data_IF_474706091550
#
_entry.id   IF_474706091550
#
_cell.length_a   1.000
_cell.length_b   1.000
_cell.length_c   1.000
_cell.angle_alpha   90.00
_cell.angle_beta   90.00
_cell.angle_gamma   90.00
#
_symmetry.space_group_name_H-M   'P 1'
#
loop_
_entity.id
_entity.type
_entity.pdbx_description
1 polymer ?
#
# COMPACT_ATOMS: atom_id res chain seq x y z
N UNK A 1 11.76 -28.16 20.21
CA UNK A 1 12.96 -27.75 19.91
C UNK A 1 12.57 -27.51 18.29
N UNK A 2 12.50 -28.52 17.34
CA UNK A 2 11.79 -28.05 16.45
C UNK A 2 11.26 -26.95 15.85
N UNK A 3 9.98 -26.69 16.84
CA UNK A 3 9.32 -25.87 16.18
C UNK A 3 9.56 -24.35 17.21
N UNK A 4 10.13 -24.16 17.83
CA UNK A 4 11.05 -22.88 18.17
C UNK A 4 12.18 -22.42 17.26
N UNK A 5 12.95 -23.75 16.60
CA UNK A 5 13.73 -23.22 15.06
C UNK A 5 12.99 -22.72 14.23
N UNK A 6 11.46 -23.41 13.80
CA UNK A 6 11.30 -22.51 12.81
C UNK A 6 10.45 -21.16 12.78
N UNK A 7 9.95 -21.03 14.04
CA UNK A 7 9.10 -20.24 14.63
C UNK A 7 10.33 -18.67 14.70
N UNK A 8 11.65 -19.16 14.97
CA UNK A 8 12.77 -18.25 15.16
C UNK A 8 13.26 -17.98 13.64
N UNK A 9 12.87 -18.82 13.02
CA UNK A 9 13.14 -18.90 11.07
C UNK A 9 12.06 -17.85 10.37
N UNK A 10 11.22 -17.66 11.21
CA UNK A 10 10.03 -16.08 10.46
C UNK A 10 10.64 -14.91 10.76
N UNK A 11 11.81 -14.66 11.80
CA UNK A 11 12.35 -13.24 12.06
C UNK A 11 13.40 -12.72 10.70
N UNK A 12 13.71 -13.83 9.98
CA UNK A 12 14.07 -13.02 8.82
C UNK A 12 12.90 -13.38 7.45
N UNK A 13 12.64 -12.53 6.94
CA UNK A 13 11.76 -11.88 6.19
C UNK A 13 11.74 -12.74 4.80
N UNK A 14 10.80 -13.24 4.18
CA UNK A 14 10.85 -13.70 2.81
C UNK A 14 11.38 -12.93 1.96
N UNK A 15 12.26 -13.84 1.01
CA UNK A 15 12.88 -12.75 -0.17
C UNK A 15 11.56 -11.93 -0.53
N UNK A 16 11.59 -10.81 -0.84
CA UNK A 16 10.87 -10.00 -1.73
C UNK A 16 11.57 -9.79 -3.13
N UNK A 17 10.90 -10.53 -4.41
CA UNK A 17 11.45 -10.08 -5.70
C UNK A 17 11.49 -8.69 -6.23
N UNK A 18 12.52 -8.00 -6.01
CA UNK A 18 12.59 -7.03 -7.35
C UNK A 18 13.77 -7.08 -8.06
N UNK A 19 12.98 -6.51 -9.38
CA UNK A 19 13.49 -6.09 -10.49
C UNK A 19 15.18 -5.22 -10.00
N UNK A 20 16.43 -6.16 -10.75
CA UNK A 20 17.58 -5.16 -10.23
C UNK A 20 17.38 -3.40 -10.38
N UNK A 21 16.65 -3.19 -11.68
CA UNK A 21 16.28 -1.70 -11.83
C UNK A 21 15.71 -0.72 -10.51
N UNK A 22 15.23 -1.70 -9.95
CA UNK A 22 14.35 -0.77 -9.17
C UNK A 22 14.67 -0.51 -7.18
N UNK A 23 16.25 -1.04 -7.05
CA UNK A 23 16.71 -0.73 -6.33
C UNK A 23 16.95 0.90 -6.77
N UNK A 24 17.63 1.06 -7.61
CA UNK A 24 17.72 2.25 -7.83
C UNK A 24 17.10 3.08 -8.18
N UNK A 25 15.69 3.05 -8.94
CA UNK A 25 14.54 3.96 -9.43
C UNK A 25 13.63 4.19 -8.04
N UNK A 26 13.30 3.12 -7.36
CA UNK A 26 12.35 2.95 -6.41
C UNK A 26 12.88 4.36 -5.05
N UNK A 27 14.14 3.77 -4.71
CA UNK A 27 14.69 5.25 -3.80
C UNK A 27 14.71 6.86 -4.39
N UNK A 28 14.92 6.49 -5.96
CA UNK A 28 15.09 7.57 -6.61
C UNK A 28 13.50 8.80 -7.06
N UNK A 29 12.67 7.75 -7.06
CA UNK A 29 11.30 7.98 -6.90
C UNK A 29 10.84 8.67 -5.59
N UNK A 30 11.13 8.05 -4.23
CA UNK A 30 10.68 8.70 -3.36
C UNK A 30 11.62 10.05 -2.87
N UNK A 31 12.68 9.64 -3.13
CA UNK A 31 13.35 11.10 -2.83
C UNK A 31 12.33 12.38 -3.71
N UNK A 32 12.30 12.29 -4.76
CA UNK A 32 12.08 13.21 -5.85
C UNK A 32 10.25 13.43 -5.52
N UNK A 33 9.57 12.57 -5.28
CA UNK A 33 8.50 12.40 -4.86
C UNK A 33 8.20 13.25 -3.22
N UNK A 34 8.93 13.23 -2.41
CA UNK A 34 8.52 13.76 -1.63
C UNK A 34 9.34 15.34 -1.37
N UNK A 35 10.35 15.35 -2.72
CA UNK A 35 10.88 16.71 -1.90
C UNK A 35 10.23 17.69 -2.93
N UNK A 36 9.13 17.13 -3.96
CA UNK A 36 8.69 18.28 -4.99
C UNK A 36 7.19 18.33 -3.87
N UNK A 37 6.92 17.35 -3.35
CA UNK A 37 5.34 17.59 -2.33
C UNK A 37 5.38 18.36 -1.47
N UNK A 38 7.06 18.40 -0.58
CA UNK A 38 7.50 19.17 0.71
C UNK A 38 7.41 20.56 0.01
N UNK A 39 8.09 20.65 -1.01
CA UNK A 39 8.53 22.08 -1.34
C UNK A 39 6.78 23.29 -2.30
N UNK A 40 6.25 22.09 -2.75
CA UNK A 40 4.65 22.81 -3.37
C UNK A 40 3.70 23.07 -1.99
N UNK A 41 3.71 21.98 -1.05
CA UNK A 41 3.08 22.33 0.03
C UNK A 41 3.81 23.43 0.77
N UNK A 42 4.71 23.57 1.01
CA UNK A 42 5.24 25.00 1.86
C UNK A 42 5.18 26.21 0.81
N UNK A 43 5.14 25.89 -0.62
CA UNK A 43 4.72 26.98 -0.88
C UNK A 43 3.33 27.51 -1.35
N UNK A 44 2.17 26.46 -0.99
CA UNK A 44 1.26 26.71 -1.23
C UNK A 44 0.55 26.92 0.19
N UNK A 45 1.14 26.75 1.27
CA UNK A 45 1.21 26.71 2.55
C UNK A 45 1.44 28.20 3.31
N UNK A 46 2.64 28.25 2.53
CA UNK A 46 3.31 29.45 3.48
C UNK A 46 3.58 29.22 4.29
N UNK A 47 4.13 29.58 5.58
CA UNK A 47 4.72 29.47 7.02
C UNK A 47 3.32 29.02 7.95
N UNK A 48 2.33 28.27 7.20
CA UNK A 48 1.48 27.69 8.15
C UNK A 48 1.51 26.49 8.51
N UNK A 49 2.56 26.12 10.04
CA UNK A 49 2.81 25.24 10.48
C UNK A 49 1.80 23.94 10.34
N UNK A 50 1.83 22.41 10.20
CA UNK A 50 2.51 22.17 9.28
C UNK A 50 1.98 22.17 7.74
N UNK A 51 3.25 22.28 6.94
CA UNK A 51 2.63 21.67 5.50
C UNK A 51 3.34 20.67 5.23
N UNK A 52 3.90 19.70 5.89
CA UNK A 52 4.26 18.48 5.47
C UNK A 52 4.28 17.73 6.75
N UNK A 53 3.70 16.09 6.64
CA UNK A 53 3.51 15.45 8.09
C UNK A 53 4.80 13.77 7.87
N UNK A 54 5.10 13.54 8.94
CA UNK A 54 6.18 12.35 8.46
C UNK A 54 5.60 11.20 8.22
N UNK A 55 4.18 11.12 7.92
CA UNK A 55 3.71 9.46 7.48
C UNK A 55 3.80 10.00 6.12
N UNK A 56 4.00 10.63 5.24
CA UNK A 56 4.69 10.62 4.10
C UNK A 56 5.54 9.92 3.61
N UNK A 57 6.44 9.90 4.53
CA UNK A 57 7.53 9.13 4.21
C UNK A 57 7.40 8.13 3.72
N UNK A 58 6.92 7.34 5.11
CA UNK A 58 6.15 5.58 4.59
C UNK A 58 4.85 5.60 3.36
N UNK A 59 4.36 6.48 3.45
CA UNK A 59 3.80 6.56 1.75
C UNK A 59 4.51 6.69 0.66
N UNK A 60 5.35 6.97 0.76
CA UNK A 60 6.46 7.11 -0.14
C UNK A 60 7.14 5.26 -0.78
N UNK A 61 7.40 5.12 0.61
CA UNK A 61 7.93 3.62 0.35
C UNK A 61 7.26 2.80 0.24
N UNK A 62 5.69 3.06 0.12
CA UNK A 62 4.91 1.93 -0.48
C UNK A 62 4.74 2.39 -2.20
N UNK A 63 4.01 3.78 -2.31
CA UNK A 63 3.75 4.51 -3.60
C UNK A 63 5.13 4.77 -4.66
N UNK A 64 6.86 3.69 -4.25
CA UNK A 64 7.43 4.00 -5.13
C UNK A 64 8.37 2.71 -4.89
N UNK A 65 8.49 2.09 -3.63
CA UNK A 65 9.14 0.80 -3.61
C UNK A 65 8.11 -0.52 -4.34
N UNK A 66 6.86 -0.58 -3.65
CA UNK A 66 5.59 -1.55 -4.38
C UNK A 66 4.69 -1.12 -4.68
N UNK A 67 4.94 -0.20 -5.91
CA UNK A 67 3.63 0.61 -6.34
C UNK A 67 2.79 -1.04 -7.22
N UNK A 68 2.61 -1.95 -7.23
CA UNK A 68 1.63 -2.57 -7.36
C UNK A 68 0.94 -3.40 -6.65
N UNK A 69 1.19 -2.67 -5.61
CA UNK A 69 0.30 -3.56 -4.01
C UNK A 69 -0.80 -3.08 -3.81
N UNK A 70 -2.17 -3.63 -3.86
CA UNK A 70 -3.36 -3.03 -3.27
C UNK A 70 -2.93 -1.51 -2.25
N UNK A 71 -2.53 -1.89 -1.47
CA UNK A 71 -1.84 -1.00 -0.02
C UNK A 71 -1.08 0.12 -0.73
N UNK A 72 -0.94 0.57 -1.82
CA UNK A 72 0.21 1.31 -2.75
C UNK A 72 -1.12 2.46 -3.76
N UNK A 73 -2.09 1.82 -3.93
CA UNK A 73 -3.31 2.36 -5.04
C UNK A 73 -3.66 3.54 -4.01
N UNK A 74 -3.74 5.14 -5.28
CA UNK A 74 -4.38 6.14 -4.73
C UNK A 74 -5.22 6.23 -4.19
N UNK A 75 -6.12 5.30 -4.16
CA UNK A 75 -7.98 5.68 -3.25
C UNK A 75 -6.90 4.77 -2.05
N UNK A 76 -6.13 4.02 -1.17
CA UNK A 76 -5.77 3.69 -0.48
C UNK A 76 -4.42 4.87 0.25
N UNK A 77 -3.82 5.52 -0.01
CA UNK A 77 -3.77 6.65 0.26
C UNK A 77 -4.53 8.05 0.49
N UNK A 78 -5.31 7.95 -0.56
CA UNK A 78 -6.29 9.57 0.08
C UNK A 78 -7.60 9.33 0.82
N UNK A 79 -7.95 8.52 0.76
CA UNK A 79 -9.06 7.11 1.33
C UNK A 79 -8.80 7.22 2.52
N UNK A 80 -7.36 6.28 2.94
CA UNK A 80 -7.16 6.14 4.15
C UNK A 80 -6.77 7.06 5.23
N UNK A 81 -5.91 8.36 4.42
CA UNK A 81 -5.26 9.10 5.52
C UNK A 81 -5.89 10.29 5.47
N UNK A 82 -7.16 10.18 5.00
CA UNK A 82 -8.65 10.99 5.02
C UNK A 82 -9.62 10.55 6.28
N UNK A 83 -9.96 8.88 6.21
CA UNK A 83 -10.59 8.43 7.41
C UNK A 83 -9.37 8.71 8.48
N UNK A 84 -7.95 8.11 8.58
CA UNK A 84 -7.08 8.46 9.79
C UNK A 84 -6.97 10.00 10.38
N UNK A 85 -7.23 11.01 9.55
CA UNK A 85 -6.97 12.38 10.26
C UNK A 85 -8.80 12.85 10.80
N UNK A 86 -9.36 12.51 10.16
CA UNK A 86 -10.71 12.51 10.05
C UNK A 86 -11.10 11.83 11.79
N UNK A 87 -10.85 10.69 11.98
CA UNK A 87 -10.96 10.03 13.44
C UNK A 87 -10.10 10.28 14.32
N UNK A 88 -8.67 10.58 14.17
CA UNK A 88 -7.40 10.95 14.84
C UNK A 88 -8.06 12.31 15.37
N UNK A 89 -8.36 13.86 14.62
CA UNK A 89 -9.14 14.65 15.11
C UNK A 89 -10.13 14.85 16.12
N UNK A 90 -11.04 13.82 15.72
CA UNK A 90 -12.62 13.50 16.78
C UNK A 90 -11.55 13.41 17.56
N UNK A 91 -10.94 11.92 18.09
CA UNK A 91 -10.55 11.33 18.86
C UNK A 91 -9.75 12.73 20.02
N UNK A 92 -8.34 13.05 19.58
CA UNK A 92 -8.27 13.98 20.23
C UNK A 92 -9.16 15.10 21.01
N UNK A 93 -10.27 15.52 20.43
CA UNK A 93 -10.94 16.35 21.31
C UNK A 93 -12.10 15.72 22.21
N UNK A 94 -12.39 14.57 22.01
CA UNK A 94 -13.30 13.67 22.51
C UNK A 94 -12.68 12.96 23.72
N UNK A 95 -11.57 12.75 23.26
CA UNK A 95 -11.32 11.54 24.48
C UNK A 95 -9.83 12.42 25.44
N UNK A 96 -9.84 12.66 26.86
CA UNK A 96 -9.01 13.72 27.67
C UNK A 96 -7.47 12.64 27.48
N UNK A 97 -7.64 11.32 27.74
CA UNK A 97 -6.53 10.35 27.65
C UNK A 97 -5.57 10.52 26.69
N UNK A 98 -4.61 11.04 26.14
CA UNK A 98 -4.02 11.23 25.03
C UNK A 98 -3.47 9.65 24.09
N UNK A 99 -3.37 8.60 25.48
CA UNK A 99 -3.00 7.16 24.91
C UNK A 99 -3.98 6.19 24.61
N UNK A 100 -4.93 6.50 25.05
CA UNK A 100 -6.35 5.64 25.21
C UNK A 100 -6.59 6.59 23.68
N UNK A 101 -6.68 7.92 23.60
CA UNK A 101 -7.14 8.57 22.13
C UNK A 101 -6.21 7.99 20.83
N UNK A 102 -5.46 7.70 21.02
CA UNK A 102 -4.54 7.11 19.81
C UNK A 102 -4.36 5.95 19.45
N UNK A 103 -4.50 5.04 20.47
CA UNK A 103 -5.16 3.63 20.50
C UNK A 103 -6.77 3.83 19.85
N UNK A 104 -7.52 4.22 20.37
CA UNK A 104 -8.55 4.67 19.54
C UNK A 104 -8.82 5.00 18.44
N UNK A 105 -8.23 5.87 18.21
CA UNK A 105 -8.19 6.58 16.75
C UNK A 105 -7.66 5.41 15.50
N UNK A 106 -6.71 4.45 16.09
CA UNK A 106 -5.52 3.58 15.06
C UNK A 106 -6.70 2.28 14.84
N UNK A 107 -7.09 2.10 15.91
CA UNK A 107 -8.26 0.85 15.44
C UNK A 107 -9.38 1.55 15.13
N UNK A 108 -9.97 2.33 14.93
CA UNK A 108 -11.09 3.09 14.45
C UNK A 108 -10.51 3.23 12.74
N UNK A 109 -9.92 3.69 12.52
CA UNK A 109 -8.48 4.18 11.33
C UNK A 109 -9.01 2.48 10.77
N UNK A 110 -8.30 1.63 10.87
CA UNK A 110 -8.01 0.09 10.43
C UNK A 110 -9.84 -0.24 10.07
N UNK A 111 -10.45 -0.50 11.14
CA UNK A 111 -11.71 -0.79 11.06
C UNK A 111 -12.28 -0.23 9.71
N UNK A 112 -12.32 0.79 9.67
CA UNK A 112 -13.19 2.11 8.39
C UNK A 112 -12.45 1.54 7.37
N UNK A 113 -10.85 1.88 7.30
CA UNK A 113 -10.14 1.96 6.14
C UNK A 113 -10.73 0.07 5.56
N UNK A 114 -10.30 -0.92 6.07
CA UNK A 114 -10.92 -1.97 5.57
C UNK A 114 -11.70 -2.21 5.12
N UNK A 115 -13.25 -1.70 5.52
CA UNK A 115 -14.62 -1.50 5.20
C UNK A 115 -14.56 -0.54 3.61
N UNK A 116 -13.60 0.94 3.66
CA UNK A 116 -13.85 1.31 2.71
C UNK A 116 -13.06 0.83 1.96
N UNK A 117 -12.14 -0.17 1.55
CA UNK A 117 -11.00 -0.41 0.97
C UNK A 117 -10.18 0.21 0.65
N UNK A 118 -9.50 1.25 1.61
CA UNK A 118 -8.38 1.68 1.21
C UNK A 118 -7.28 1.98 2.42
N UNK A 119 -7.58 0.54 2.97
CA UNK A 119 -6.14 0.46 3.93
C UNK A 119 -5.16 0.94 3.31
N UNK A 120 -4.35 1.43 4.21
CA UNK A 120 -2.62 2.23 3.91
C UNK A 120 -2.18 2.22 4.96
N UNK A 121 -0.80 0.80 5.34
CA UNK A 121 -0.77 1.20 6.71
C UNK A 121 -0.32 3.11 7.25
N UNK A 122 0.48 3.80 6.52
CA UNK A 122 0.84 5.21 6.95
C UNK A 122 -0.29 5.82 7.71
N UNK A 123 -1.38 5.60 7.09
CA UNK A 123 -2.67 6.21 8.16
C UNK A 123 -2.70 6.24 9.32
N UNK A 124 -2.32 4.66 9.82
CA UNK A 124 -2.03 4.80 11.45
C UNK A 124 -1.08 5.78 11.91
N UNK A 125 -0.56 6.23 11.49
CA UNK A 125 0.75 7.30 11.61
C UNK A 125 -0.06 8.71 11.51
N UNK A 126 -0.81 9.19 10.34
CA UNK A 126 -1.08 10.02 10.48
C UNK A 126 -2.63 10.30 11.31
N UNK A 127 -3.35 9.20 11.73
CA UNK A 127 -4.06 9.13 12.72
C UNK A 127 -3.84 9.66 14.41
N UNK A 128 -2.53 8.99 14.39
CA UNK A 128 -1.75 9.51 15.42
C UNK A 128 -1.01 10.38 15.41
N UNK A 129 -0.81 11.44 13.95
CA UNK A 129 -0.05 12.67 14.71
C UNK A 129 -1.10 13.53 14.71
N UNK A 130 -2.71 13.40 14.20
CA UNK A 130 -3.84 13.65 14.70
C UNK A 130 -3.55 14.16 16.61
N UNK A 131 -3.85 12.90 17.11
CA UNK A 131 -3.78 12.82 18.49
C UNK A 131 -2.21 13.56 19.00
N UNK A 132 -1.00 12.86 18.86
CA UNK A 132 0.04 13.27 19.09
C UNK A 132 0.72 14.43 18.85
N UNK A 133 0.07 15.59 17.88
CA UNK A 133 1.31 15.99 17.13
C UNK A 133 0.88 17.71 17.60
N UNK A 134 0.57 17.41 19.33
CA UNK A 134 0.42 19.01 20.20
C UNK A 134 -0.18 19.97 19.61
N UNK A 135 0.32 21.22 20.40
CA UNK A 135 -0.61 22.43 20.23
C UNK A 135 -0.83 22.99 18.42
N UNK A 136 0.32 23.00 18.14
CA UNK A 136 0.05 23.17 16.25
C UNK A 136 -1.26 22.19 15.29
N UNK A 137 -1.00 21.34 15.95
CA UNK A 137 -1.71 20.36 15.33
C UNK A 137 -3.26 20.34 15.89
N UNK A 138 -3.27 20.27 17.53
CA UNK A 138 -4.77 20.69 17.77
C UNK A 138 -5.35 21.87 17.92
N UNK A 139 -4.36 22.70 17.45
CA UNK A 139 -5.02 24.49 16.94
C UNK A 139 -5.96 24.14 15.54
N UNK A 140 -5.04 23.52 14.54
CA UNK A 140 -6.00 23.31 13.22
C UNK A 140 -7.31 22.64 13.36
N UNK A 141 -7.47 21.60 14.26
CA UNK A 141 -8.82 21.36 15.12
C UNK A 141 -9.10 20.23 13.06
N UNK A 142 -10.07 20.00 12.67
CA UNK A 142 -10.57 19.91 11.25
C UNK A 142 -9.81 20.26 10.25
N UNK A 143 -8.86 21.23 10.12
CA UNK A 143 -8.25 21.79 9.08
C UNK A 143 -7.50 20.74 8.82
N UNK A 144 -6.56 20.04 9.76
CA UNK A 144 -5.42 19.28 9.69
C UNK A 144 -6.04 18.22 8.37
N UNK A 145 -7.09 18.04 8.55
CA UNK A 145 -7.67 16.66 7.02
C UNK A 145 -7.86 17.26 6.13
N UNK A 146 -7.71 18.63 5.59
CA UNK A 146 -7.80 19.41 4.45
C UNK A 146 -6.36 19.72 4.20
N UNK A 147 -5.46 20.30 5.12
CA UNK A 147 -4.33 20.61 4.90
C UNK A 147 -3.53 20.49 6.73
N UNK A 148 -2.36 19.83 6.94
CA UNK A 148 -1.54 19.00 5.39
C UNK A 148 -2.29 17.75 4.75
N UNK A 149 -3.36 17.34 5.16
CA UNK A 149 -3.18 15.87 5.13
C UNK A 149 -3.86 15.64 3.80
N UNK A 150 -4.83 15.61 3.10
CA UNK A 150 -5.28 15.74 2.04
C UNK A 150 -4.38 16.42 0.75
N UNK A 151 -4.08 17.64 1.24
CA UNK A 151 -2.73 18.40 0.10
C UNK A 151 -1.37 17.36 0.14
N UNK A 152 -1.06 16.93 1.56
CA UNK A 152 0.29 15.89 0.60
C UNK A 152 -0.25 14.67 0.16
N UNK A 153 -1.32 13.55 0.46
CA UNK A 153 -1.83 12.78 0.09
C UNK A 153 -2.11 12.84 -1.62
N UNK A 154 -2.50 14.37 -2.06
CA UNK A 154 -2.96 14.01 -3.53
C UNK A 154 -1.64 14.94 -4.17
N UNK A 155 -0.52 15.30 -3.60
CA UNK A 155 0.62 15.79 -4.01
C UNK A 155 1.26 14.72 -4.06
N UNK A 156 1.64 13.56 -3.15
CA UNK A 156 2.68 12.67 -3.30
C UNK A 156 1.96 11.44 -4.20
N UNK A 157 0.44 11.15 -3.90
CA UNK A 157 0.05 10.31 -5.11
C UNK A 157 0.24 10.56 -6.45
N UNK A 158 -0.19 11.73 -6.90
CA UNK A 158 0.18 12.75 -8.39
C UNK A 158 1.87 12.44 -9.00
N UNK A 159 2.47 12.60 -7.66
CA UNK A 159 4.10 12.44 -7.85
C UNK A 159 4.37 11.12 -8.25
N UNK A 160 3.58 9.77 -7.81
CA UNK A 160 3.84 8.26 -7.98
C UNK A 160 3.32 7.90 -8.87
N UNK A 161 1.74 8.78 -9.58
CA UNK A 161 1.33 8.41 -10.68
C UNK A 161 2.44 8.88 -11.57
N UNK A 162 3.00 9.98 -11.86
CA UNK A 162 4.20 11.11 -12.71
C UNK A 162 5.02 9.81 -12.81
N UNK A 163 5.81 9.45 -11.79
CA UNK A 163 7.28 8.93 -11.47
C UNK A 163 6.73 7.39 -12.14
N UNK A 164 5.84 6.62 -11.70
CA UNK A 164 5.96 5.29 -11.83
C UNK A 164 5.37 5.59 -13.58
N UNK A 165 4.88 5.96 -14.09
CA UNK A 165 4.68 5.85 -15.55
C UNK A 165 5.30 6.22 -16.17
N UNK A 166 6.47 7.31 -15.66
CA UNK A 166 7.39 7.65 -16.19
C UNK A 166 8.87 6.40 -16.72
N UNK A 167 9.08 5.92 -15.76
CA UNK A 167 9.49 4.63 -15.38
C UNK A 167 9.22 3.23 -15.87
N UNK A 168 8.02 3.37 -16.53
CA UNK A 168 7.13 2.50 -16.94
C UNK A 168 6.61 1.15 -16.14
N UNK A 169 6.55 1.58 -14.87
CA UNK A 169 5.58 1.31 -13.71
C UNK A 169 4.12 0.86 -14.29
N UNK A 170 3.59 -0.12 -13.79
CA UNK A 170 2.08 0.20 -13.73
C UNK A 170 1.38 0.53 -12.67
N UNK A 171 1.24 1.90 -12.52
CA UNK A 171 0.61 2.67 -11.57
C UNK A 171 -0.18 3.95 -12.31
N UNK A 172 -1.68 3.81 -12.02
CA UNK A 172 -2.49 3.08 -10.69
C UNK A 172 -2.15 1.24 -11.24
N UNK A 173 -2.11 0.23 -10.74
CA UNK A 173 -1.79 -1.16 -11.11
C UNK A 173 -3.10 -1.62 -11.37
N UNK A 174 -3.38 -1.99 -12.43
CA UNK A 174 -4.67 -3.15 -12.71
C UNK A 174 -4.22 -3.76 -12.95
N UNK A 175 -4.51 -5.31 -13.17
CA UNK A 175 -4.48 -6.46 -13.12
C UNK A 175 -4.64 -6.90 -14.52
N UNK A 176 -3.32 -7.58 -15.69
CA UNK A 176 -3.82 -7.72 -16.93
C UNK A 176 -4.82 -8.84 -17.49
N UNK A 177 -5.39 -8.35 -17.97
CA UNK A 177 -6.14 -9.81 -18.33
C UNK A 177 -5.74 -11.03 -18.79
N UNK A 178 -6.04 -12.17 -18.28
CA UNK A 178 -5.16 -13.30 -18.61
C UNK A 178 -5.40 -13.22 -20.22
N UNK A 179 -4.33 -14.15 -21.12
CA UNK A 179 -4.51 -13.93 -23.29
C UNK A 179 -5.89 -14.80 -22.86
N UNK A 180 -6.89 -15.01 -23.48
CA UNK A 180 -8.10 -15.85 -23.26
C UNK A 180 -7.06 -17.07 -24.75
N UNK A 181 -6.33 -17.95 -24.25
CA UNK A 181 -6.10 -18.51 -25.07
C UNK A 181 -6.01 -20.21 -24.29
N UNK A 182 -7.57 -21.22 -24.98
CA UNK A 182 -7.84 -21.97 -24.46
C UNK A 182 -6.39 -22.96 -24.38
N UNK A 183 -6.04 -23.54 -22.89
CA UNK A 183 -5.55 -24.04 -22.37
C UNK A 183 -6.56 -25.83 -22.86
N UNK A 184 -5.93 -26.20 -24.17
CA UNK A 184 -6.08 -27.24 -24.02
C UNK A 184 -5.63 -28.68 -23.87
N UNK A 185 -5.29 -29.10 -22.60
CA UNK A 185 -5.58 -30.27 -22.00
C UNK A 185 -5.38 -30.72 -20.65
N UNK A 186 -6.95 -31.50 -20.43
CA UNK A 186 -7.30 -32.14 -19.32
C UNK A 186 -6.61 -32.46 -18.14
N UNK A 187 -5.45 -31.31 -17.78
CA UNK A 187 -5.17 -31.57 -16.40
C UNK A 187 -5.67 -29.88 -15.69
N UNK A 188 -6.62 -30.42 -14.65
CA UNK A 188 -7.23 -29.35 -13.70
C UNK A 188 -7.40 -27.89 -14.00
N UNK A 189 -7.06 -27.05 -14.65
CA UNK A 189 -7.08 -25.35 -15.21
C UNK A 189 -7.66 -24.82 -13.71
N UNK A 190 -6.84 -24.54 -12.88
CA UNK A 190 -7.09 -23.59 -11.46
C UNK A 190 -8.16 -22.48 -12.05
N UNK A 191 -9.23 -22.46 -12.18
CA UNK A 191 -10.68 -21.37 -12.19
C UNK A 191 -10.15 -20.49 -11.42
N UNK A 192 -10.92 -18.94 -11.61
CA UNK A 192 -11.04 -17.73 -10.70
C UNK A 192 -11.91 -18.34 -9.24
N UNK A 193 -12.84 -19.02 -9.15
CA UNK A 193 -13.69 -19.44 -8.43
C UNK A 193 -12.86 -20.18 -7.43
N UNK A 194 -11.73 -21.03 -7.84
CA UNK A 194 -10.73 -21.83 -6.89
C UNK A 194 -9.76 -20.80 -6.37
N UNK A 195 -9.17 -19.75 -6.66
CA UNK A 195 -9.16 -18.80 -6.41
C UNK A 195 -9.50 -18.16 -5.13
N UNK A 196 -10.55 -17.70 -5.55
CA UNK A 196 -11.49 -16.82 -4.46
C UNK A 196 -11.80 -17.88 -2.95
N UNK A 197 -12.17 -19.01 -3.36
CA UNK A 197 -12.21 -20.00 -2.59
C UNK A 197 -11.12 -20.39 -2.07
N UNK A 198 -10.01 -20.16 -1.90
CA UNK A 198 -8.83 -20.62 -1.85
C UNK A 198 -8.16 -19.52 -0.78
N UNK A 199 -8.83 -18.15 -1.35
CA UNK A 199 -8.10 -16.91 -0.48
C UNK A 199 -9.27 -16.58 0.60
N UNK A 200 -10.43 -17.42 0.65
CA UNK A 200 -11.88 -17.52 1.50
C UNK A 200 -11.07 -18.32 3.09
N UNK A 201 -10.54 -19.14 2.10
CA UNK A 201 -10.21 -20.80 3.30
C UNK A 201 -8.70 -20.16 3.78
N UNK A 202 -7.84 -19.39 3.35
CA UNK A 202 -6.75 -18.82 3.44
C UNK A 202 -6.63 -17.97 5.10
N UNK A 203 -5.69 -19.00 6.09
CA UNK A 203 -6.14 -18.10 7.54
C UNK A 203 -4.89 -16.53 7.32
N UNK A 204 -4.29 -17.07 6.49
CA UNK A 204 -3.57 -15.31 6.29
C UNK A 204 -3.66 -14.33 5.06
N UNK A 205 -3.62 -12.89 5.24
CA UNK A 205 -3.52 -12.19 4.32
C UNK A 205 -2.88 -12.07 3.29
N UNK A 206 -2.66 -12.39 1.89
CA UNK A 206 -1.11 -12.08 1.06
C UNK A 206 -1.74 -10.70 0.68
N UNK A 207 -0.33 -9.99 0.50
CA UNK A 207 -0.54 -8.68 0.08
C UNK A 207 -0.49 -8.53 -1.64
N UNK A 208 -1.23 -9.09 -2.46
CA UNK A 208 -0.98 -9.65 -3.93
C UNK A 208 -2.62 -9.69 -4.16
N UNK A 209 -2.98 -8.84 -5.32
CA UNK A 209 -4.20 -8.87 -5.75
C UNK A 209 -4.88 -10.36 -6.16
N UNK A 210 -6.30 -10.61 -6.70
CA UNK A 210 -6.48 -11.40 -6.76
C UNK A 210 -6.31 -12.03 -7.94
N UNK A 211 -6.54 -11.25 -9.35
CA UNK A 211 -5.97 -11.28 -10.46
C UNK A 211 -4.40 -11.63 -10.74
N UNK A 212 -3.99 -10.67 -10.08
CA UNK A 212 -2.03 -10.76 -9.78
C UNK A 212 -2.05 -12.54 -9.75
N UNK A 213 -2.63 -12.81 -8.42
CA UNK A 213 -2.31 -14.44 -7.91
C UNK A 213 -2.86 -15.39 -9.21
N UNK A 214 -4.06 -15.32 -10.12
CA UNK A 214 -4.26 -15.79 -10.92
C UNK A 214 -3.32 -16.01 -12.11
N UNK A 215 -2.93 -14.63 -12.74
CA UNK A 215 -1.84 -14.50 -13.47
C UNK A 215 -0.69 -15.49 -13.53
N UNK A 216 -0.11 -14.97 -11.93
CA UNK A 216 1.09 -16.06 -11.39
C UNK A 216 1.23 -17.40 -11.70
N UNK A 217 -0.59 -17.90 -10.88
CA UNK A 217 -0.50 -19.45 -10.91
C UNK A 217 -0.71 -19.75 -12.79
N UNK A 218 -1.03 -19.55 -13.67
CA UNK A 218 -1.12 -19.50 -14.94
C UNK A 218 0.04 -19.47 -15.66
N UNK A 219 1.43 -18.54 -15.81
CA UNK A 219 2.20 -17.88 -15.54
C UNK A 219 3.08 -19.51 -15.17
N UNK A 220 2.57 -20.24 -14.24
CA UNK A 220 3.65 -21.56 -13.37
C UNK A 220 3.57 -22.61 -13.84
N UNK A 221 1.72 -22.38 -14.06
CA UNK A 221 1.35 -24.01 -15.13
C UNK A 221 1.81 -24.05 -16.39
N UNK A 222 1.73 -22.79 -17.30
CA UNK A 222 1.92 -23.07 -18.44
C UNK A 222 4.23 -23.22 -18.49
N UNK A 223 4.41 -22.92 -17.58
CA UNK A 223 6.40 -23.20 -17.15
C UNK A 223 6.31 -24.45 -17.21
N UNK A 224 5.52 -25.30 -16.47
CA UNK A 224 5.26 -26.58 -15.65
C UNK A 224 4.81 -27.59 -16.98
N UNK A 225 3.76 -26.88 -17.55
CA UNK A 225 3.45 -27.89 -19.24
C UNK A 225 5.13 -27.68 -19.94
N UNK A 226 5.59 -26.49 -20.09
CA UNK A 226 6.42 -26.70 -21.49
C UNK A 226 8.24 -27.64 -20.84
N UNK A 227 8.02 -27.57 -19.66
CA UNK A 227 8.92 -28.58 -19.00
C UNK A 227 8.45 -29.98 -19.20
N UNK A 228 7.66 -30.29 -19.01
CA UNK A 228 7.28 -31.54 -19.17
C UNK A 228 6.97 -32.30 -20.51
N UNK A 229 7.01 -31.41 -21.22
CA UNK A 229 6.47 -31.46 -22.71
C UNK A 229 7.90 -32.51 -23.15
N UNK A 230 8.07 -33.82 -24.07
CA UNK A 230 9.13 -34.30 -24.05
C UNK A 230 9.70 -33.69 -25.18
N UNK A 231 11.05 -33.47 -25.57
CA UNK A 231 11.81 -33.01 -26.98
C UNK A 231 11.47 -33.62 -27.97
N UNK A 232 10.72 -33.44 -28.62
CA UNK A 232 10.68 -34.52 -30.17
C UNK A 232 11.94 -34.35 -30.59
N UNK A 233 12.83 -35.68 -30.80
CA UNK A 233 13.67 -36.00 -31.08
C UNK A 233 14.60 -34.85 -32.17
N UNK A 234 15.48 -34.87 -31.58
CA UNK A 234 16.74 -34.76 -32.81
C UNK A 234 17.75 -36.10 -33.19
#
# INVERSE_FOLDING_TARGET
>A
MLYLLSWMKGFIPQKMYFPRKDYLISPIGALVGLAITEGLSKYFLGETNPWFIAPMGASAVLLFAVPASPLAQPWSIIGGNLIASLIGVTCSQLIPSLGLAGAIAVGLTILLAMKARCLHPPSGAVALTAVFGGETIHHLGYLFVIYPTLINSMLLAAMALFYNNLVKRSYPHHAQPTPTQPLVTQWSAIERADIEFALENNKELLDINEEDLELLLNIAERHAQDRDRPKSGT
#
